data_IF_122963992392
#
_entry.id   IF_122963992392
#
_cell.length_a   1.000
_cell.length_b   1.000
_cell.length_c   1.000
_cell.angle_alpha   90.00
_cell.angle_beta   90.00
_cell.angle_gamma   90.00
#
_symmetry.space_group_name_H-M   'P 1'
#
loop_
_entity.id
_entity.type
_entity.pdbx_description
1 polymer ?
#
# COMPACT_ATOMS: atom_id res chain seq x y z
N UNK A 1 10.46 26.94 -11.43
CA UNK A 1 9.78 25.44 -12.16
C UNK A 1 8.14 25.79 -11.54
N UNK A 2 7.57 25.59 -12.65
CA UNK A 2 5.84 25.56 -12.71
C UNK A 2 5.66 24.44 -11.24
N UNK A 3 5.04 25.30 -10.15
CA UNK A 3 3.98 23.41 -8.94
C UNK A 3 2.65 23.39 -9.62
N UNK A 4 2.60 22.04 -10.40
CA UNK A 4 1.66 21.40 -10.52
C UNK A 4 1.42 21.02 -9.57
N UNK A 5 -0.62 21.09 -9.39
CA UNK A 5 -0.82 20.74 -8.02
C UNK A 5 -1.55 19.41 -8.12
N UNK A 6 -1.73 18.63 -7.28
CA UNK A 6 -3.07 17.05 -7.61
C UNK A 6 -3.85 17.60 -8.33
N UNK A 7 -4.49 18.73 -8.26
CA UNK A 7 -5.92 18.98 -8.84
C UNK A 7 -5.57 18.96 -10.02
N UNK A 8 -4.84 20.06 -10.42
CA UNK A 8 -4.54 20.59 -11.58
C UNK A 8 -4.17 18.84 -12.61
N UNK A 9 -2.82 18.33 -12.04
CA UNK A 9 -2.56 17.33 -12.31
C UNK A 9 -3.59 15.81 -12.90
N UNK A 10 -4.57 15.60 -12.03
CA UNK A 10 -5.64 15.09 -12.33
C UNK A 10 -6.87 15.78 -13.48
N UNK A 11 -6.87 17.26 -13.41
CA UNK A 11 -7.33 17.93 -14.51
C UNK A 11 -6.66 17.80 -15.59
N UNK A 12 -5.78 17.76 -15.85
CA UNK A 12 -4.94 17.05 -17.12
C UNK A 12 -5.06 15.71 -17.64
N UNK A 13 -4.97 14.93 -16.84
CA UNK A 13 -5.06 13.71 -17.25
C UNK A 13 -6.39 13.28 -17.76
N UNK A 14 -7.04 13.87 -16.71
CA UNK A 14 -9.07 13.57 -17.28
C UNK A 14 -9.61 13.59 -18.48
N UNK A 15 -8.08 15.15 -19.02
CA UNK A 15 -8.59 15.88 -20.62
C UNK A 15 -7.66 15.21 -21.58
N UNK A 16 -6.62 15.10 -21.45
CA UNK A 16 -5.58 14.67 -22.52
C UNK A 16 -5.65 13.02 -22.94
N UNK A 17 -6.39 11.87 -21.75
CA UNK A 17 -6.09 10.44 -22.53
C UNK A 17 -7.47 10.25 -22.33
N UNK A 18 -8.38 10.66 -21.70
CA UNK A 18 -9.92 10.41 -20.97
C UNK A 18 -9.58 9.17 -19.94
N UNK A 19 -8.57 9.00 -19.57
CA UNK A 19 -7.94 7.51 -18.73
C UNK A 19 -8.69 7.46 -17.42
N UNK A 20 -9.01 9.14 -16.82
CA UNK A 20 -9.58 9.28 -15.30
C UNK A 20 -11.07 9.62 -15.71
N UNK A 21 -12.25 8.98 -15.62
CA UNK A 21 -13.20 9.65 -15.14
C UNK A 21 -13.55 10.62 -13.71
N UNK A 22 -14.46 11.48 -14.34
CA UNK A 22 -14.61 12.93 -13.50
C UNK A 22 -15.10 12.10 -12.06
N UNK A 23 -15.86 11.10 -11.77
CA UNK A 23 -15.91 10.39 -10.47
C UNK A 23 -14.97 10.23 -9.77
N UNK A 24 -13.99 8.90 -10.91
CA UNK A 24 -12.52 8.87 -9.79
C UNK A 24 -12.06 9.87 -9.60
N UNK A 25 -11.65 10.83 -10.47
CA UNK A 25 -10.85 11.99 -10.14
C UNK A 25 -11.33 12.92 -8.98
N UNK A 26 -12.70 13.00 -8.23
CA UNK A 26 -13.28 13.50 -7.36
C UNK A 26 -12.86 12.65 -6.25
N UNK A 27 -13.32 11.23 -6.66
CA UNK A 27 -12.56 10.54 -5.22
C UNK A 27 -11.59 10.62 -4.62
N UNK A 28 -10.61 10.51 -5.64
CA UNK A 28 -8.84 10.57 -5.25
C UNK A 28 -8.56 11.92 -4.74
N UNK A 29 -9.82 13.03 -5.17
CA UNK A 29 -9.47 14.44 -4.06
C UNK A 29 -9.68 13.85 -3.07
N UNK A 30 -10.73 13.06 -2.55
CA UNK A 30 -11.37 13.34 -1.19
C UNK A 30 -10.35 12.12 -0.37
N UNK A 31 -9.81 10.93 -0.68
CA UNK A 31 -9.10 10.03 -0.61
C UNK A 31 -7.66 11.00 0.14
N UNK A 32 -7.08 12.05 -0.83
CA UNK A 32 -5.78 12.42 -0.39
C UNK A 32 -6.42 13.50 0.39
N UNK A 33 -7.33 14.62 0.51
CA UNK A 33 -7.87 15.09 1.98
C UNK A 33 -7.65 14.58 2.86
N UNK A 34 -8.35 13.24 2.95
CA UNK A 34 -8.43 13.06 4.13
C UNK A 34 -7.02 12.23 4.58
N UNK A 35 -5.69 12.08 3.46
CA UNK A 35 -4.54 11.66 3.67
C UNK A 35 -3.71 12.96 4.47
N UNK A 36 -4.68 14.30 3.89
CA UNK A 36 -3.77 15.47 4.54
C UNK A 36 -4.16 15.63 6.26
N UNK A 37 -5.48 15.32 6.77
CA UNK A 37 -6.11 15.37 7.97
C UNK A 37 -5.55 14.54 8.91
N UNK A 38 -5.14 13.14 8.62
CA UNK A 38 -4.22 11.86 8.99
C UNK A 38 -2.80 12.89 9.52
N UNK A 39 -2.36 12.95 8.27
CA UNK A 39 -0.78 13.79 8.27
C UNK A 39 -0.99 14.98 9.13
N UNK A 40 -1.86 15.73 9.61
CA UNK A 40 -2.03 16.74 10.52
C UNK A 40 -1.90 16.14 12.30
N UNK A 41 -2.66 14.61 12.18
CA UNK A 41 -3.18 14.06 13.67
C UNK A 41 -1.60 13.42 13.88
N UNK A 42 -1.04 12.49 13.01
CA UNK A 42 0.57 12.12 13.02
C UNK A 42 1.60 13.09 13.49
N UNK A 43 1.28 14.10 12.86
CA UNK A 43 2.49 15.11 13.35
C UNK A 43 2.11 15.87 14.72
N UNK A 44 0.87 15.79 15.32
CA UNK A 44 0.87 15.98 16.58
C UNK A 44 1.05 14.75 17.30
N UNK A 45 1.14 13.64 17.45
CA UNK A 45 1.69 13.19 18.26
C UNK A 45 1.11 12.87 19.85
N UNK A 46 2.19 13.64 20.79
CA UNK A 46 1.88 12.99 22.22
C UNK A 46 0.79 14.66 22.44
N UNK A 47 1.24 15.64 21.89
CA UNK A 47 0.54 16.85 21.76
C UNK A 47 -1.36 16.84 21.23
N UNK A 48 -1.32 15.79 20.44
CA UNK A 48 -2.53 15.54 19.90
C UNK A 48 -3.41 14.57 20.66
N UNK A 49 -2.69 13.76 22.08
CA UNK A 49 -3.00 12.45 22.76
C UNK A 49 -3.71 11.45 21.84
N UNK A 50 -2.72 11.26 20.37
CA UNK A 50 -3.08 9.99 19.53
C UNK A 50 -2.08 9.16 19.71
N UNK A 51 -1.22 9.26 20.92
CA UNK A 51 -0.07 7.96 21.00
C UNK A 51 -0.85 6.74 21.68
N UNK A 52 -0.17 5.46 22.05
CA UNK A 52 -0.37 4.53 22.45
C UNK A 52 -1.37 3.87 22.10
N UNK A 53 -2.15 2.49 22.68
CA UNK A 53 -3.22 1.70 22.82
C UNK A 53 -4.16 2.33 23.30
N UNK A 54 -5.08 1.97 21.93
CA UNK A 54 -6.88 1.72 22.60
C UNK A 54 -6.95 0.68 23.11
N UNK A 55 -7.91 0.91 24.28
CA UNK A 55 -7.82 -0.59 24.94
C UNK A 55 -9.28 -1.66 24.10
N UNK A 56 -8.68 -1.67 22.97
CA UNK A 56 -9.71 -2.84 21.71
C UNK A 56 -8.26 -3.42 21.32
N UNK A 57 -8.64 -4.80 20.54
CA UNK A 57 -8.14 -5.18 19.87
C UNK A 57 -9.16 -5.15 17.95
N UNK A 58 -7.90 -5.22 17.18
CA UNK A 58 -9.31 -4.87 16.06
C UNK A 58 -9.90 -6.61 15.84
N UNK A 59 -9.90 -7.51 14.78
CA UNK A 59 -10.74 -8.46 14.41
C UNK A 59 -9.86 -9.27 14.09
N UNK A 60 -8.55 -9.41 14.15
CA UNK A 60 -7.86 -9.82 14.04
C UNK A 60 -6.99 -10.14 15.15
N UNK A 61 -7.51 -9.93 16.56
CA UNK A 61 -6.59 -9.62 17.50
C UNK A 61 -5.40 -8.85 17.82
N UNK A 62 -5.41 -7.86 17.27
CA UNK A 62 -4.19 -7.48 16.99
C UNK A 62 -4.66 -6.02 17.96
N UNK A 63 -3.26 -5.47 19.14
CA UNK A 63 -3.89 -4.28 19.83
C UNK A 63 -3.94 -2.92 18.76
N UNK A 64 -4.57 -2.44 18.94
CA UNK A 64 -4.83 -1.48 18.22
C UNK A 64 -4.57 0.16 18.57
N UNK A 65 -3.94 0.81 17.86
CA UNK A 65 -3.26 2.04 18.53
C UNK A 65 -4.20 3.30 17.91
N UNK A 66 -4.26 4.30 19.03
CA UNK A 66 -5.45 5.06 18.89
C UNK A 66 -5.27 6.23 17.40
N UNK A 67 -4.43 6.05 16.83
CA UNK A 67 -4.45 6.56 15.79
C UNK A 67 -5.13 5.81 14.37
N UNK A 68 -4.44 4.32 14.59
CA UNK A 68 -5.58 3.44 13.84
C UNK A 68 -7.24 3.79 13.67
N UNK A 69 -7.81 3.79 14.69
CA UNK A 69 -8.49 4.18 14.87
C UNK A 69 -9.35 5.39 14.31
N UNK A 70 -8.10 6.81 14.52
CA UNK A 70 -8.91 7.94 14.09
C UNK A 70 -8.20 7.82 12.65
N UNK A 71 -7.62 7.36 11.99
CA UNK A 71 -7.28 7.30 10.54
C UNK A 71 -8.40 6.53 9.68
N UNK A 72 -8.71 5.59 10.61
CA UNK A 72 -10.09 4.75 10.06
C UNK A 72 -11.53 5.43 9.56
N UNK A 73 -11.07 6.13 10.76
CA UNK A 73 -12.73 6.92 11.19
C UNK A 73 -12.73 8.38 10.09
N UNK A 74 -11.29 8.84 9.85
CA UNK A 74 -11.22 9.90 9.06
C UNK A 74 -11.66 9.67 7.95
N UNK A 75 -11.14 8.65 7.18
CA UNK A 75 -11.27 7.97 5.92
C UNK A 75 -12.47 7.06 5.53
N UNK A 76 -13.53 7.00 6.10
CA UNK A 76 -15.05 6.60 6.18
C UNK A 76 -15.60 7.91 6.32
N UNK A 77 -15.58 8.53 6.98
CA UNK A 77 -16.07 9.94 7.51
C UNK A 77 -16.03 10.90 5.46
N UNK A 78 -14.49 10.98 5.37
CA UNK A 78 -14.41 11.83 3.76
C UNK A 78 -14.84 11.35 2.94
N UNK A 79 -15.29 9.60 3.13
CA UNK A 79 -15.71 9.47 1.59
C UNK A 79 -17.32 9.14 1.61
N UNK A 80 -17.71 8.75 2.86
CA UNK A 80 -19.23 8.00 2.67
C UNK A 80 -20.16 9.06 2.02
N UNK A 81 -19.86 10.23 2.05
CA UNK A 81 -21.08 11.06 1.40
C UNK A 81 -20.95 12.31 -0.09
N UNK A 82 -19.64 11.41 -0.24
CA UNK A 82 -19.57 12.41 -1.55
C UNK A 82 -19.97 11.90 -2.77
N UNK A 83 -20.90 10.56 -2.98
CA UNK A 83 -21.45 9.77 -3.76
C UNK A 83 -20.41 9.19 -5.22
N UNK A 84 -19.58 8.93 -4.32
CA UNK A 84 -18.51 8.11 -5.84
C UNK A 84 -18.20 6.90 -5.42
N UNK A 85 -18.64 6.55 -4.05
CA UNK A 85 -18.66 5.34 -3.45
C UNK A 85 -20.12 4.13 -3.45
N UNK A 86 -19.64 2.84 -4.02
CA UNK A 86 -20.78 2.02 -3.38
C UNK A 86 -20.61 1.69 -1.53
N UNK A 87 -19.93 1.37 -1.25
CA UNK A 87 -19.10 0.71 -0.13
C UNK A 87 -17.67 0.43 -0.10
N UNK A 88 -16.83 0.74 1.10
CA UNK A 88 -15.54 0.99 1.79
C UNK A 88 -15.61 -0.38 2.40
N UNK A 89 -13.53 -0.65 2.54
CA UNK A 89 -13.85 -2.35 3.16
C UNK A 89 -11.96 -1.54 4.02
N UNK A 90 -11.79 -1.41 5.11
CA UNK A 90 -11.11 -1.66 5.43
C UNK A 90 -9.85 -2.61 6.62
N UNK A 91 -8.20 -2.56 6.50
CA UNK A 91 -7.80 -3.31 7.20
C UNK A 91 -8.91 -3.76 8.89
N UNK A 92 -9.09 -2.36 9.25
CA UNK A 92 -9.58 -2.76 11.01
C UNK A 92 -10.89 -2.84 11.08
N UNK A 93 -11.17 -3.21 10.16
CA UNK A 93 -13.20 -3.49 10.19
C UNK A 93 -13.18 -4.51 9.79
N UNK A 94 -14.36 -5.58 10.38
CA UNK A 94 -14.59 -6.98 10.17
C UNK A 94 -15.28 -7.03 8.88
N UNK A 95 -16.13 -6.07 8.41
CA UNK A 95 -16.64 -6.60 7.16
C UNK A 95 -16.89 -4.95 6.33
N UNK A 96 -17.90 -5.12 5.57
CA UNK A 96 -17.63 -3.99 4.33
C UNK A 96 -18.02 -2.78 5.00
N UNK A 97 -17.92 -1.64 5.01
CA UNK A 97 -19.07 -0.27 5.22
C UNK A 97 -19.44 -0.17 4.02
N UNK A 98 -20.92 -0.30 3.86
CA UNK A 98 -21.85 -0.15 2.59
C UNK A 98 -22.05 1.55 2.78
N UNK A 99 -21.97 2.24 1.83
CA UNK A 99 -22.47 3.03 1.72
C UNK A 99 -23.93 3.75 2.39
N UNK A 100 -24.22 4.37 3.32
CA UNK A 100 -25.48 4.95 4.40
C UNK A 100 -26.51 5.01 3.24
N UNK A 101 -27.92 4.77 3.33
CA UNK A 101 -28.60 4.83 2.26
C UNK A 101 -29.42 6.62 2.21
N UNK A 102 -28.59 7.18 3.71
CA UNK A 102 -28.86 8.97 3.26
C UNK A 102 -28.06 9.50 2.01
N UNK A 103 -27.09 9.14 1.98
CA UNK A 103 -25.83 9.80 0.86
C UNK A 103 -26.47 8.43 -0.71
N UNK A 104 -25.96 9.59 -1.69
CA UNK A 104 -25.64 8.72 -3.06
C UNK A 104 -25.02 7.67 -2.89
N UNK A 105 -25.01 6.81 -3.74
CA UNK A 105 -24.02 5.88 -4.24
C UNK A 105 -23.54 6.26 -5.64
N UNK A 106 -22.01 5.55 -5.82
CA UNK A 106 -21.33 5.71 -6.74
C UNK A 106 -21.09 4.09 -7.60
N UNK A 107 -19.96 4.17 -8.37
CA UNK A 107 -19.68 3.29 -9.12
C UNK A 107 -18.36 2.57 -8.68
N UNK A 108 -17.73 3.19 -7.47
CA UNK A 108 -16.03 2.72 -7.04
C UNK A 108 -16.82 2.19 -5.57
N UNK A 109 -15.72 1.48 -5.19
CA UNK A 109 -14.73 0.56 -3.74
C UNK A 109 -13.72 1.26 -3.45
N UNK A 110 -14.21 1.39 -2.25
CA UNK A 110 -12.27 1.94 -2.07
C UNK A 110 -11.88 1.10 -0.56
N UNK A 111 -10.88 0.33 -0.81
CA UNK A 111 -10.35 -0.40 -0.10
C UNK A 111 -9.16 0.37 0.75
N UNK A 112 -8.51 -0.21 2.11
CA UNK A 112 -7.49 1.01 2.17
C UNK A 112 -7.53 0.12 3.90
N UNK A 113 -5.92 0.19 4.00
CA UNK A 113 -4.82 0.16 4.98
C UNK A 113 -4.94 1.34 6.08
N UNK A 114 -5.85 2.03 6.65
CA UNK A 114 -5.53 3.55 7.51
C UNK A 114 -4.01 3.70 7.70
N UNK A 115 -3.55 3.07 8.53
CA UNK A 115 -2.30 3.14 9.02
C UNK A 115 -1.35 2.35 8.98
N UNK A 116 -1.10 1.88 8.05
CA UNK A 116 0.20 0.88 7.55
C UNK A 116 1.62 1.12 8.73
N UNK A 117 2.17 0.18 9.24
CA UNK A 117 3.35 0.49 10.46
C UNK A 117 2.73 0.74 11.76
N UNK A 118 1.96 0.53 12.54
CA UNK A 118 1.50 0.67 13.28
C UNK A 118 2.45 0.21 14.67
N UNK A 119 3.50 -0.33 14.65
CA UNK A 119 4.41 -0.57 15.15
C UNK A 119 5.21 0.66 15.54
N UNK A 120 5.35 1.41 14.61
CA UNK A 120 6.31 2.40 14.38
C UNK A 120 5.98 4.03 15.17
N UNK A 121 4.26 3.77 15.11
CA UNK A 121 3.75 5.26 16.04
C UNK A 121 4.37 5.76 17.07
N UNK A 122 4.42 5.04 18.14
CA UNK A 122 5.17 5.34 19.58
C UNK A 122 6.70 5.89 19.41
N UNK A 123 7.41 5.18 18.50
CA UNK A 123 8.77 5.73 18.08
C UNK A 123 9.03 6.64 17.03
N UNK A 124 7.88 7.40 16.63
CA UNK A 124 8.50 8.69 15.79
C UNK A 124 9.57 7.72 14.66
N UNK A 125 8.89 6.89 13.49
CA UNK A 125 9.59 6.25 12.56
C UNK A 125 8.12 6.36 11.29
N UNK A 126 8.86 6.35 10.66
CA UNK A 126 7.53 6.85 9.41
C UNK A 126 6.63 5.51 9.17
N UNK A 127 5.29 5.93 9.07
CA UNK A 127 4.03 5.03 9.23
C UNK A 127 3.33 5.90 7.56
N UNK A 128 2.20 4.96 6.95
CA UNK A 128 1.57 5.79 6.38
C UNK A 128 0.37 4.68 5.90
N UNK A 129 -0.62 5.86 5.12
CA UNK A 129 -1.87 5.07 4.64
C UNK A 129 -1.90 4.82 3.39
N UNK A 130 -2.26 3.33 3.23
CA UNK A 130 -2.75 2.37 1.59
C UNK A 130 -3.97 2.22 1.42
N UNK A 131 -3.82 2.82 -0.10
CA UNK A 131 -5.32 2.38 -0.90
C UNK A 131 -5.51 2.04 -2.11
N UNK A 132 -6.58 1.66 -2.41
CA UNK A 132 -6.74 0.92 -3.58
C UNK A 132 -8.24 1.22 -3.86
N UNK A 133 -8.26 1.07 -5.35
CA UNK A 133 -10.50 1.84 -5.99
C UNK A 133 -10.75 0.25 -6.77
N UNK A 134 -11.68 -0.25 -6.93
CA UNK A 134 -12.01 -1.13 -7.66
C UNK A 134 -13.56 -0.16 -8.15
N UNK A 135 -13.70 -1.08 -9.36
CA UNK A 135 -15.08 -0.38 -10.03
C UNK A 135 -16.01 -1.52 -9.37
N UNK A 136 -17.31 -1.09 -9.24
CA UNK A 136 -17.98 -1.48 -8.93
C UNK A 136 -19.11 -2.72 -9.69
N UNK A 137 -19.45 -4.00 -9.39
CA UNK A 137 -20.01 -4.75 -10.48
C UNK A 137 -21.51 -3.71 -10.93
N UNK A 138 -21.38 -4.37 -12.50
CA UNK A 138 -22.65 -3.76 -13.39
C UNK A 138 -23.68 -4.29 -12.63
N UNK A 139 -24.66 -3.59 -12.70
CA UNK A 139 -26.01 -4.08 -12.00
C UNK A 139 -26.24 -4.56 -10.30
N UNK A 140 -25.24 -3.67 -9.77
CA UNK A 140 -24.92 -4.53 -7.63
C UNK A 140 -25.93 -3.88 -7.57
N UNK A 141 -26.74 -4.54 -6.13
CA UNK A 141 -28.05 -4.10 -5.76
C UNK A 141 -26.95 -3.46 -4.33
N UNK A 142 -27.66 -4.24 -3.26
CA UNK A 142 -26.73 -3.55 -2.21
C UNK A 142 -24.79 -4.29 -1.97
N UNK A 143 -24.40 -3.72 -1.73
CA UNK A 143 -22.93 -4.24 -1.77
C UNK A 143 -22.83 -5.25 -0.48
N UNK A 144 -21.80 -6.02 -1.03
CA UNK A 144 -21.45 -7.42 -0.32
C UNK A 144 -20.17 -8.17 -0.11
N UNK A 145 -19.68 -8.53 0.54
CA UNK A 145 -18.04 -9.15 0.55
C UNK A 145 -18.07 -9.39 -1.09
N UNK A 146 -18.59 -10.16 -1.36
CA UNK A 146 -18.11 -10.93 -2.61
C UNK A 146 -17.98 -9.91 -3.46
N UNK A 147 -18.51 -8.83 -3.39
CA UNK A 147 -18.21 -7.78 -4.70
C UNK A 147 -16.71 -6.89 -4.44
N UNK A 148 -16.07 -6.99 -3.26
CA UNK A 148 -14.52 -6.90 -3.88
C UNK A 148 -13.80 -7.90 -3.77
N UNK A 149 -14.34 -9.22 -4.23
CA UNK A 149 -13.40 -10.51 -4.39
C UNK A 149 -13.13 -10.65 -5.88
N UNK A 150 -12.07 -8.81 -5.89
CA UNK A 150 -11.16 -8.88 -7.53
C UNK A 150 -10.39 -8.76 -7.76
N UNK A 151 -9.49 -9.72 -8.46
CA UNK A 151 -8.09 -9.76 -8.70
C UNK A 151 -7.57 -8.34 -8.50
N UNK A 152 -6.32 -8.03 -8.60
CA UNK A 152 -5.50 -6.76 -8.01
C UNK A 152 -5.16 -6.04 -9.21
N UNK A 153 -5.36 -7.19 -10.45
CA UNK A 153 -5.54 -6.91 -12.07
C UNK A 153 -6.63 -5.52 -12.17
N UNK A 154 -7.63 -5.94 -11.35
CA UNK A 154 -9.16 -5.19 -11.84
C UNK A 154 -8.60 -3.77 -10.82
N UNK A 155 -7.96 -3.15 -10.09
CA UNK A 155 -7.59 -1.80 -9.62
C UNK A 155 -7.50 -0.66 -10.50
N UNK A 156 -8.38 0.17 -10.81
CA UNK A 156 -8.60 1.09 -11.45
C UNK A 156 -7.91 2.62 -10.95
N UNK A 157 -7.33 2.32 -9.85
CA UNK A 157 -6.48 3.17 -9.34
C UNK A 157 -5.61 2.69 -7.97
N UNK A 158 -4.78 3.18 -7.54
CA UNK A 158 -4.10 2.56 -6.09
C UNK A 158 -2.85 3.72 -5.34
N UNK A 159 -2.63 3.66 -4.21
CA UNK A 159 -1.72 4.68 -4.32
C UNK A 159 -1.43 4.53 -2.81
N UNK A 160 -0.26 5.29 -1.94
CA UNK A 160 -0.17 5.65 -0.71
C UNK A 160 -0.08 6.98 -0.23
N UNK A 161 -0.12 7.33 1.15
CA UNK A 161 0.51 8.62 2.34
C UNK A 161 1.74 7.71 2.89
N UNK A 162 3.00 8.37 3.07
CA UNK A 162 3.70 8.60 3.50
C UNK A 162 3.65 9.55 4.88
N UNK A 163 4.03 9.12 5.67
CA UNK A 163 3.93 10.30 6.78
C UNK A 163 5.31 9.87 7.67
N UNK A 164 5.98 10.87 6.95
CA UNK A 164 7.93 10.70 7.53
C UNK A 164 8.19 12.18 7.65
N UNK A 165 9.76 12.18 7.42
CA UNK A 165 10.11 13.89 7.68
C UNK A 165 9.46 14.96 6.42
N UNK A 166 9.03 14.27 5.41
CA UNK A 166 8.37 15.01 4.70
C UNK A 166 6.74 13.85 4.40
N UNK A 167 5.40 14.87 4.23
CA UNK A 167 4.39 13.66 3.95
C UNK A 167 4.24 13.44 2.57
N UNK A 168 4.57 12.28 1.86
CA UNK A 168 4.34 12.30 0.27
C UNK A 168 3.10 11.42 0.17
N UNK A 169 2.67 11.70 -1.31
CA UNK A 169 1.02 11.04 -1.69
C UNK A 169 2.10 10.14 -2.88
N UNK A 170 1.82 9.25 -3.07
CA UNK A 170 2.47 8.50 -4.51
C UNK A 170 1.08 7.83 -5.41
N UNK A 171 0.82 7.87 -6.11
CA UNK A 171 -0.30 7.48 -7.28
C UNK A 171 -0.41 7.01 -8.47
N UNK A 172 -1.20 5.76 -9.10
CA UNK A 172 -1.30 5.10 -10.36
C UNK A 172 -2.46 4.78 -10.77
N UNK A 173 -2.48 5.21 -11.68
CA UNK A 173 -4.19 4.51 -12.19
C UNK A 173 -3.87 3.80 -13.68
N UNK A 174 -2.92 2.95 -13.77
CA UNK A 174 -2.08 2.12 -14.72
C UNK A 174 -1.83 2.37 -15.92
N UNK A 175 -1.17 3.95 -15.73
CA UNK A 175 -0.09 4.75 -16.29
C UNK A 175 1.42 5.09 -16.10
N UNK A 176 1.74 4.58 -15.28
CA UNK A 176 2.98 5.18 -14.49
C UNK A 176 2.31 5.61 -13.25
N UNK A 177 3.87 6.28 -12.50
CA UNK A 177 3.71 6.12 -11.69
C UNK A 177 4.01 7.63 -10.70
N UNK A 178 3.26 8.50 -9.97
CA UNK A 178 3.74 9.91 -9.53
C UNK A 178 4.19 9.90 -8.52
N UNK A 179 4.59 11.27 -7.44
CA UNK A 179 4.91 11.68 -6.52
C UNK A 179 4.52 12.75 -6.48
N UNK A 180 3.55 13.25 -5.17
CA UNK A 180 3.20 14.59 -4.65
C UNK A 180 3.61 14.35 -3.41
N UNK A 181 4.00 15.83 -2.69
CA UNK A 181 4.59 16.02 -2.10
C UNK A 181 3.54 17.42 -0.94
N UNK A 182 3.11 17.54 0.15
CA UNK A 182 2.32 18.15 0.78
C UNK A 182 3.33 19.04 1.08
N UNK A 183 3.02 20.37 0.50
CA UNK A 183 3.08 21.71 0.91
C UNK A 183 1.92 21.90 2.43
N UNK A 184 2.62 22.17 3.67
CA UNK A 184 1.87 22.11 4.45
C UNK A 184 1.36 23.39 4.86
N UNK A 185 2.41 24.85 4.45
CA UNK A 185 1.55 26.42 4.57
C UNK A 185 0.52 26.22 3.45
N UNK A 186 0.46 25.56 2.62
CA UNK A 186 -0.92 26.07 1.16
C UNK A 186 -1.72 24.65 1.60
N UNK A 187 -1.44 23.83 2.26
CA UNK A 187 -2.35 22.68 2.38
C UNK A 187 -2.49 21.99 0.92
N UNK A 188 -1.36 22.12 0.15
CA UNK A 188 -1.70 21.71 -1.48
C UNK A 188 -0.87 20.50 -1.42
N UNK A 189 -0.99 19.36 -1.99
CA UNK A 189 -0.21 18.22 -2.78
C UNK A 189 0.01 19.13 -4.21
N UNK A 190 1.53 18.62 -4.20
CA UNK A 190 2.89 19.32 -5.27
C UNK A 190 3.03 18.35 -5.57
N UNK A 191 2.93 18.25 -7.29
CA UNK A 191 3.92 17.13 -8.26
C UNK A 191 5.48 17.61 -7.72
N UNK A 192 6.04 16.36 -7.47
CA UNK A 192 7.44 16.34 -7.68
C UNK A 192 7.80 15.42 -8.18
N UNK A 193 7.94 14.21 -8.20
CA UNK A 193 8.36 13.07 -9.18
C UNK A 193 7.15 12.71 -9.71
N UNK A 194 8.12 12.64 -11.40
CA UNK A 194 6.56 12.34 -12.26
C UNK A 194 7.10 11.24 -13.29
N UNK A 195 6.40 10.03 -13.59
CA UNK A 195 6.74 8.87 -13.74
C UNK A 195 7.91 8.14 -13.40
N UNK A 196 7.63 7.84 -11.85
CA UNK A 196 8.72 7.01 -10.61
C UNK A 196 8.94 5.73 -11.99
N UNK A 197 10.63 5.19 -11.70
CA UNK A 197 11.05 3.83 -12.11
C UNK A 197 11.88 3.17 -11.16
N UNK A 198 11.38 2.12 -11.10
CA UNK A 198 12.40 1.05 -10.20
C UNK A 198 13.63 1.00 -11.18
N UNK A 199 14.82 0.91 -10.75
CA UNK A 199 15.93 0.19 -11.32
C UNK A 199 15.48 -1.72 -11.82
N UNK A 200 15.92 -1.65 -12.82
CA UNK A 200 15.97 -3.39 -12.83
C UNK A 200 16.38 -4.52 -12.01
N UNK A 201 17.71 -4.03 -11.54
CA UNK A 201 18.78 -4.38 -10.85
C UNK A 201 18.85 -3.33 -9.39
N UNK A 202 19.57 -3.95 -8.42
CA UNK A 202 19.72 -3.61 -7.12
C UNK A 202 20.65 -4.11 -6.13
N UNK A 203 21.59 -3.06 -5.19
CA UNK A 203 22.01 -3.37 -4.04
C UNK A 203 21.55 -3.25 -2.92
N UNK A 204 20.21 -3.43 -2.48
CA UNK A 204 19.54 -3.38 -1.10
C UNK A 204 18.50 -4.22 -1.40
N UNK A 205 17.97 -4.74 -0.07
CA UNK A 205 16.97 -5.46 0.31
C UNK A 205 16.39 -5.31 1.71
N UNK A 206 15.31 -5.47 1.83
CA UNK A 206 14.51 -5.30 2.59
C UNK A 206 13.91 -6.42 3.81
N UNK A 207 14.09 -7.31 4.51
CA UNK A 207 13.44 -7.90 5.66
C UNK A 207 13.52 -7.97 6.74
N UNK A 208 12.83 -8.82 7.65
CA UNK A 208 12.86 -8.74 9.05
C UNK A 208 13.98 -9.57 9.28
N UNK A 209 14.84 -10.01 9.29
CA UNK A 209 16.25 -11.16 9.95
C UNK A 209 16.27 -11.69 10.93
N UNK A 210 15.24 -11.00 12.09
CA UNK A 210 14.76 -11.57 13.81
C UNK A 210 13.94 -13.28 12.99
N UNK A 211 13.63 -13.23 11.56
CA UNK A 211 12.97 -14.06 11.40
C UNK A 211 13.47 -15.41 10.51
N UNK A 212 14.48 -15.78 10.05
CA UNK A 212 15.65 -16.22 9.25
C UNK A 212 15.95 -17.76 10.05
N UNK A 213 15.32 -18.30 11.00
CA UNK A 213 15.61 -19.57 11.19
C UNK A 213 13.70 -19.91 10.99
N UNK A 214 12.77 -19.40 10.88
CA UNK A 214 11.59 -19.86 10.40
C UNK A 214 11.27 -19.46 8.62
N UNK A 215 12.62 -19.21 7.96
CA UNK A 215 11.92 -19.19 6.75
C UNK A 215 11.79 -20.61 5.82
N UNK A 216 11.36 -20.70 4.85
CA UNK A 216 11.14 -21.44 3.84
C UNK A 216 12.80 -21.84 3.06
N UNK A 217 13.50 -22.81 2.79
CA UNK A 217 14.26 -23.18 2.06
C UNK A 217 14.77 -22.24 1.10
N UNK A 218 13.99 -21.87 -0.09
CA UNK A 218 14.24 -20.82 -0.91
C UNK A 218 14.42 -19.28 -0.69
N UNK A 219 13.60 -18.61 0.40
CA UNK A 219 14.13 -17.55 0.96
C UNK A 219 15.32 -17.50 1.99
N UNK A 220 15.53 -18.49 2.66
CA UNK A 220 16.72 -18.82 3.25
C UNK A 220 17.97 -18.63 1.83
N UNK A 221 18.00 -19.50 1.42
CA UNK A 221 19.07 -19.48 0.36
C UNK A 221 19.58 -18.16 -0.23
N UNK A 222 18.24 -17.75 -1.15
CA UNK A 222 18.11 -16.22 -1.65
C UNK A 222 19.00 -15.21 -0.65
N UNK A 223 18.68 -14.92 1.02
CA UNK A 223 19.08 -14.39 1.56
C UNK A 223 20.44 -14.55 2.04
N UNK A 224 21.16 -15.84 2.21
CA UNK A 224 22.27 -16.65 2.52
C UNK A 224 23.06 -15.80 1.24
N UNK A 225 22.74 -15.96 0.13
CA UNK A 225 23.67 -15.27 -0.89
C UNK A 225 23.97 -13.67 -1.11
N UNK A 226 22.66 -13.44 -1.00
CA UNK A 226 22.87 -11.67 -0.35
C UNK A 226 23.97 -11.01 0.61
N UNK A 227 23.70 -12.13 1.44
CA UNK A 227 24.85 -11.82 2.78
C UNK A 227 26.40 -12.24 2.69
N UNK A 228 26.61 -13.16 1.44
CA UNK A 228 27.64 -13.43 1.10
C UNK A 228 28.53 -13.04 0.26
N UNK A 229 28.35 -11.31 -0.01
CA UNK A 229 28.33 -10.27 -0.71
C UNK A 229 29.00 -10.78 -1.94
N UNK A 230 30.63 -10.02 -2.38
CA UNK A 230 31.11 -10.38 -3.75
C UNK A 230 32.23 -11.15 -3.43
N UNK A 231 32.38 -12.07 -2.39
CA UNK A 231 33.01 -13.31 -2.30
C UNK A 231 31.98 -14.86 -2.61
N UNK A 232 30.21 -13.93 -2.68
CA UNK A 232 29.26 -15.46 -2.93
C UNK A 232 29.07 -15.38 -4.76
N UNK A 233 27.82 -15.87 -4.73
CA UNK A 233 27.83 -16.43 -5.89
C UNK A 233 27.01 -15.27 -6.88
N UNK A 234 26.41 -14.00 -6.23
CA UNK A 234 26.12 -13.04 -6.57
C UNK A 234 27.18 -11.87 -7.34
N UNK A 235 28.13 -11.98 -6.32
CA UNK A 235 29.54 -11.63 -6.68
C UNK A 235 29.24 -9.33 -6.65
N UNK A 236 28.29 -9.19 -5.84
CA UNK A 236 28.29 -7.76 -5.26
C UNK A 236 28.06 -8.35 -3.88
N UNK A 237 28.38 -6.56 -3.26
CA UNK A 237 27.52 -6.53 -2.02
C UNK A 237 26.68 -5.75 -1.50
N UNK A 238 25.36 -6.71 -0.70
CA UNK A 238 24.24 -6.28 -0.59
C UNK A 238 23.92 -5.10 0.64
N UNK A 239 23.12 -4.01 0.73
CA UNK A 239 22.82 -3.42 2.44
C UNK A 239 21.34 -3.98 2.43
N UNK A 240 21.70 -4.23 3.74
CA UNK A 240 19.99 -4.56 4.46
C UNK A 240 19.09 -3.17 4.26
N UNK A 241 17.90 -2.62 4.46
CA UNK A 241 17.39 -1.75 4.32
C UNK A 241 16.06 -1.42 5.29
N UNK A 242 15.55 -1.71 6.25
CA UNK A 242 14.70 -2.71 7.19
C UNK A 242 13.56 -1.59 8.07
N UNK A 243 12.70 -0.84 7.39
CA UNK A 243 12.21 0.13 8.51
C UNK A 243 10.84 -0.32 9.07
N UNK A 244 10.75 -1.43 9.29
CA UNK A 244 9.13 -1.86 9.42
C UNK A 244 7.73 -1.53 8.57
N UNK A 245 7.61 -0.57 7.93
CA UNK A 245 6.84 -0.45 7.86
C UNK A 245 6.56 -0.04 5.87
N UNK A 246 5.67 -0.58 5.88
CA UNK A 246 5.61 -1.21 4.15
C UNK A 246 5.45 -0.04 2.93
N UNK A 247 4.68 1.12 3.43
CA UNK A 247 5.09 1.83 2.85
C UNK A 247 6.36 2.96 2.52
N UNK A 248 6.83 2.67 3.74
CA UNK A 248 8.30 3.45 4.05
C UNK A 248 9.27 2.30 3.25
N UNK A 249 9.55 1.28 3.35
CA UNK A 249 10.39 0.20 2.33
C UNK A 249 10.04 0.57 1.04
N UNK A 250 8.74 0.26 0.44
CA UNK A 250 8.15 0.62 -0.87
C UNK A 250 8.33 1.88 -1.65
N UNK A 251 8.35 2.97 -0.43
CA UNK A 251 8.97 4.40 -1.43
C UNK A 251 10.62 4.30 -1.35
N UNK A 252 11.06 4.25 -0.53
CA UNK A 252 12.59 3.98 -0.63
C UNK A 252 12.68 3.20 -2.29
N UNK A 253 12.08 1.67 -2.36
CA UNK A 253 12.02 1.01 -3.49
C UNK A 253 12.08 1.54 -4.82
N UNK A 254 11.00 2.56 -4.28
CA UNK A 254 10.63 3.69 -5.33
C UNK A 254 11.62 4.59 -6.53
N UNK A 255 12.34 5.06 -5.29
CA UNK A 255 13.49 5.93 -5.25
C UNK A 255 14.76 5.34 -5.79
N UNK A 256 14.87 4.47 -4.88
CA UNK A 256 16.62 3.60 -5.16
C UNK A 256 16.86 2.36 -5.59
N UNK A 257 15.40 1.66 -5.89
CA UNK A 257 15.28 0.30 -6.13
C UNK A 257 15.72 -0.82 -4.76
N UNK A 258 15.63 -1.34 -4.84
CA UNK A 258 15.47 -2.80 -3.88
C UNK A 258 14.30 -3.85 -3.93
N UNK A 259 14.46 -4.53 -3.02
CA UNK A 259 13.40 -5.58 -2.74
C UNK A 259 13.11 -5.92 -1.67
N UNK A 260 11.42 -5.63 -1.21
CA UNK A 260 10.91 -5.81 0.12
C UNK A 260 10.43 -7.04 0.13
N UNK A 261 10.64 -7.81 0.92
CA UNK A 261 10.06 -9.28 1.45
C UNK A 261 9.74 -9.45 2.80
N UNK A 262 8.24 -9.60 2.52
CA UNK A 262 7.66 -10.56 3.76
C UNK A 262 7.43 -12.18 3.62
N UNK A 263 8.07 -12.85 3.53
CA UNK A 263 7.52 -14.33 3.43
C UNK A 263 6.81 -15.04 4.40
N UNK A 264 5.96 -15.96 3.77
CA UNK A 264 5.58 -17.41 5.35
C UNK A 264 7.03 -17.75 5.53
N UNK A 265 6.20 -18.20 6.93
CA UNK A 265 7.42 -18.77 7.93
C UNK A 265 6.91 -20.16 8.26
N UNK A 266 7.39 -20.77 8.73
CA UNK A 266 7.43 -22.19 9.46
C UNK A 266 6.45 -21.92 10.91
N UNK A 267 6.43 -20.96 11.21
CA UNK A 267 6.01 -20.81 12.66
C UNK A 267 4.28 -21.17 12.69
N UNK A 268 3.70 -20.68 11.70
CA UNK A 268 2.40 -20.93 11.12
C UNK A 268 2.06 -21.64 10.05
N UNK A 269 1.88 -22.57 9.93
CA UNK A 269 1.39 -22.91 8.38
C UNK A 269 -0.56 -22.70 7.99
N UNK A 270 -0.46 -22.80 8.68
CA UNK A 270 -1.96 -21.83 8.78
C UNK A 270 -2.57 -20.82 7.54
N UNK A 271 -1.48 -19.95 8.55
CA UNK A 271 -1.52 -17.98 7.64
C UNK A 271 -0.22 -18.21 6.21
N UNK A 272 -0.63 -18.39 5.14
CA UNK A 272 0.28 -17.99 4.12
C UNK A 272 1.19 -17.21 4.20
N UNK A 273 1.17 -15.88 4.90
CA UNK A 273 2.00 -14.94 5.33
C UNK A 273 1.36 -13.51 5.89
N UNK A 274 2.08 -12.37 6.27
CA UNK A 274 1.28 -11.77 7.54
C UNK A 274 0.55 -10.47 6.52
N UNK A 275 0.88 -9.77 5.56
CA UNK A 275 0.35 -9.03 4.52
C UNK A 275 -0.90 -9.34 4.56
N UNK A 276 -1.69 -8.58 4.30
CA UNK A 276 -2.97 -8.72 3.53
C UNK A 276 -3.21 -8.27 2.08
N UNK A 277 -3.66 -9.28 1.21
CA UNK A 277 -4.07 -9.42 -0.11
C UNK A 277 -4.05 -7.93 -0.51
N UNK A 278 -5.76 -8.02 -0.38
CA UNK A 278 -6.42 -6.48 -0.78
C UNK A 278 -6.39 -5.51 0.13
N UNK A 279 -5.52 -5.05 1.04
CA UNK A 279 -5.08 -3.96 1.78
C UNK A 279 -4.07 -3.29 1.52
N UNK A 280 -2.95 -4.49 1.53
CA UNK A 280 -1.11 -3.70 1.20
C UNK A 280 -0.76 -4.47 0.35
N UNK A 281 -0.81 -5.62 -0.13
CA UNK A 281 -0.13 -6.86 -1.38
C UNK A 281 -0.74 -5.99 -2.87
N UNK A 282 -1.79 -5.74 -3.13
CA UNK A 282 -2.41 -5.44 -4.32
C UNK A 282 -1.82 -4.06 -4.62
N UNK A 283 -2.57 -2.98 -3.80
CA UNK A 283 -2.20 -1.88 -4.02
C UNK A 283 -0.96 -1.48 -3.99
N UNK A 284 0.22 -2.28 -3.58
CA UNK A 284 1.80 -1.54 -3.68
C UNK A 284 2.39 -3.02 -4.60
N UNK A 285 1.84 -3.68 -5.07
CA UNK A 285 2.15 -4.37 -6.07
C UNK A 285 1.38 -3.88 -8.02
N UNK A 286 0.52 -3.13 -7.64
CA UNK A 286 0.14 -2.54 -8.81
C UNK A 286 1.23 -1.12 -9.10
N UNK A 287 0.89 -0.52 -7.81
CA UNK A 287 2.10 1.37 -7.60
C UNK A 287 3.89 0.37 -8.60
N UNK A 288 4.00 -0.98 -7.82
CA UNK A 288 5.57 -1.14 -8.26
C UNK A 288 5.98 -1.64 -9.91
N UNK A 289 4.76 -2.31 -10.21
CA UNK A 289 4.82 -2.96 -11.41
C UNK A 289 4.61 -1.91 -12.49
N UNK A 290 3.78 -0.56 -12.06
CA UNK A 290 3.42 0.29 -12.75
C UNK A 290 4.81 0.88 -12.69
N UNK A 291 5.45 1.15 -12.12
CA UNK A 291 6.84 1.43 -11.69
C UNK A 291 8.12 1.05 -12.34
N UNK A 292 7.97 0.03 -13.32
CA UNK A 292 8.80 -1.21 -13.87
C UNK A 292 9.18 -2.46 -13.16
N UNK A 293 8.81 -2.70 -11.87
CA UNK A 293 9.17 -3.08 -10.85
C UNK A 293 8.75 -4.80 -10.99
N UNK A 294 8.39 -5.80 -10.14
CA UNK A 294 7.75 -6.82 -9.96
C UNK A 294 6.96 -7.02 -8.59
N UNK A 295 5.83 -7.90 -8.72
CA UNK A 295 5.66 -8.54 -7.22
C UNK A 295 5.25 -9.80 -7.17
N UNK A 296 5.26 -10.84 -6.00
CA UNK A 296 4.81 -12.01 -6.71
C UNK A 296 4.72 -12.81 -4.85
N UNK A 297 3.93 -13.66 -4.51
CA UNK A 297 3.97 -14.57 -3.45
C UNK A 297 4.92 -15.08 -3.16
N UNK A 298 5.20 -15.65 -4.34
CA UNK A 298 6.96 -16.54 -4.07
C UNK A 298 6.55 -17.80 -5.52
N UNK A 299 5.20 -17.88 -5.43
CA UNK A 299 4.74 -18.52 -7.34
C UNK A 299 4.19 -18.14 -8.09
N UNK A 300 3.39 -16.84 -7.59
CA UNK A 300 2.30 -16.25 -8.75
C UNK A 300 2.66 -14.77 -8.36
N UNK A 301 2.18 -14.05 -9.42
CA UNK A 301 1.93 -12.69 -9.51
C UNK A 301 1.18 -12.17 -8.41
N UNK A 302 1.27 -11.28 -7.46
CA UNK A 302 0.35 -10.88 -6.84
C UNK A 302 -1.00 -10.85 -7.24
N UNK A 303 -1.16 -9.50 -8.55
CA UNK A 303 -1.88 -9.17 -9.18
C UNK A 303 -3.24 -10.09 -9.51
N UNK A 304 -2.47 -11.47 -10.30
CA UNK A 304 -3.27 -12.55 -10.20
C UNK A 304 -4.21 -13.40 -9.45
N UNK A 305 -3.46 -13.12 -8.36
CA UNK A 305 -4.63 -14.07 -7.23
C UNK A 305 -5.94 -13.58 -6.91
N UNK A 306 -6.71 -14.45 -7.06
CA UNK A 306 -8.44 -14.51 -6.89
C UNK A 306 -8.21 -14.22 -5.15
N UNK A 307 -9.10 -13.18 -4.78
CA UNK A 307 -8.97 -13.45 -3.32
C UNK A 307 -10.51 -14.53 -3.13
N UNK A 308 -10.34 -14.54 -1.98
CA UNK A 308 -11.19 -15.37 -1.36
C UNK A 308 -11.99 -15.04 0.47
N UNK A 309 -11.60 -14.15 1.13
CA UNK A 309 -12.15 -13.30 2.17
C UNK A 309 -11.12 -12.18 1.76
N UNK A 310 -12.29 -10.99 2.65
CA UNK A 310 -11.63 -9.71 2.83
C UNK A 310 -9.85 -9.84 3.32
N UNK A 311 -9.72 -10.17 4.63
CA UNK A 311 -8.64 -10.05 5.27
C UNK A 311 -7.71 -11.72 4.89
N UNK A 312 -7.62 -12.32 3.41
CA UNK A 312 -6.83 -13.05 3.02
C UNK A 312 -5.20 -12.53 3.71
N UNK A 313 -4.72 -12.99 4.03
CA UNK A 313 -2.87 -13.11 4.07
C UNK A 313 -2.22 -13.38 2.82
N UNK A 314 -1.28 -13.16 2.55
CA UNK A 314 -0.49 -13.55 1.44
C UNK A 314 1.23 -13.45 1.84
N UNK A 315 2.08 -14.27 1.52
CA UNK A 315 3.78 -13.73 0.94
C UNK A 315 3.76 -12.97 0.05
N UNK A 316 4.93 -11.63 0.12
CA UNK A 316 5.01 -11.02 -0.48
C UNK A 316 6.71 -10.56 -0.80
N UNK A 317 7.05 -10.98 -2.15
CA UNK A 317 8.02 -9.92 -2.09
C UNK A 317 8.03 -8.69 -3.95
N UNK A 318 8.40 -8.19 -3.42
CA UNK A 318 7.90 -6.52 -4.74
C UNK A 318 9.72 -6.08 -4.26
N UNK A 319 9.54 -5.15 -5.96
CA UNK A 319 10.68 -4.53 -6.00
C UNK A 319 11.46 -4.58 -7.53
N UNK A 320 12.55 -4.70 -7.43
CA UNK A 320 13.27 -4.46 -8.52
C UNK A 320 13.20 -6.17 -9.17
N UNK A 321 12.97 -6.02 -10.62
CA UNK A 321 12.15 -6.68 -11.31
C UNK A 321 13.40 -8.34 -11.22
N UNK A 322 14.46 -8.26 -11.48
CA UNK A 322 15.15 -9.42 -11.75
C UNK A 322 15.79 -9.75 -10.34
N UNK A 323 15.76 -9.42 -9.15
CA UNK A 323 15.64 -9.99 -7.68
C UNK A 323 14.39 -10.46 -7.63
N UNK A 324 13.11 -10.05 -7.99
CA UNK A 324 11.94 -10.62 -7.66
C UNK A 324 11.61 -12.03 -8.67
N UNK A 325 12.26 -11.65 -9.96
CA UNK A 325 12.08 -12.87 -10.67
C UNK A 325 13.56 -14.78 -9.93
N UNK A 326 14.51 -13.77 -9.48
CA UNK A 326 15.17 -14.91 -9.00
C UNK A 326 15.14 -15.74 -7.79
N UNK A 327 14.14 -14.89 -6.62
CA UNK A 327 13.27 -15.54 -5.40
C UNK A 327 12.13 -15.99 -6.30
N UNK A 328 11.54 -15.65 -7.23
CA UNK A 328 10.51 -16.96 -7.85
C UNK A 328 11.18 -18.22 -8.35
N UNK A 329 12.37 -18.07 -9.36
CA UNK A 329 12.75 -19.07 -9.75
C UNK A 329 12.97 -19.88 -8.31
N UNK A 330 13.61 -19.35 -7.16
CA UNK A 330 14.14 -20.33 -6.11
C UNK A 330 12.55 -21.35 -5.22
N UNK A 331 11.81 -20.30 -6.05
CA UNK A 331 10.26 -21.34 -5.09
C UNK A 331 10.23 -22.22 -6.44
N UNK A 332 10.48 -21.88 -7.46
CA UNK A 332 9.52 -23.55 -7.93
C UNK A 332 10.94 -24.46 -8.48
N UNK A 333 12.38 -24.21 -8.01
CA UNK A 333 13.20 -25.65 -7.46
C UNK A 333 12.75 -26.25 -6.48
#
# INVERSE_FOLDING_TARGET
MKRISLTQYLVEEQRSNNSIPAELRLLIEVVARACKTISHAVGKGALGEVLGTADTENVQGEVQKKLDIISNEILLEANEWGGHLAAMASEEMESIHPIPNRYPKGEYMLLFDPLDGSSNIDVNVSIGTIFSVLKAPDGMGQPTEQDFMQAGSKQVAAGYAVYGPQTMLVLTFGNGVNCFTLDREMGSWVLTQSNMQIPPTTKEFAINMSNARHWHPPVKRYVDELLAGDTGPRGTNFNMRWIASMVADVHRILNRGGIFMYPADLRDTSMPGKLRLMYEANPMAFIVEQAGGAATDGQQRIMDIAPHKLHQRVPVFLGSKDEVARVTAYHAE
#
